data_IF_294904171927
#
_entry.id   IF_294904171927
#
_cell.length_a   1.000
_cell.length_b   1.000
_cell.length_c   1.000
_cell.angle_alpha   90.00
_cell.angle_beta   90.00
_cell.angle_gamma   90.00
#
_symmetry.space_group_name_H-M   'P 1'
#
loop_
_entity.id
_entity.type
_entity.pdbx_description
1 polymer ?
#
# COMPACT_ATOMS: atom_id res chain seq x y z
N UNK A 1 24.95 -23.36 -14.82
CA UNK A 1 25.05 -22.21 -14.91
C UNK A 1 24.08 -21.50 -14.36
N UNK A 2 24.00 -20.60 -13.78
CA UNK A 2 23.47 -19.63 -12.40
C UNK A 2 23.21 -18.85 -13.27
N UNK A 3 21.22 -19.17 -13.95
CA UNK A 3 20.47 -17.64 -14.57
C UNK A 3 20.73 -16.75 -13.46
N UNK A 4 21.79 -15.67 -13.26
CA UNK A 4 21.53 -14.79 -12.53
C UNK A 4 20.04 -13.76 -12.88
N UNK A 5 19.13 -13.98 -12.13
CA UNK A 5 17.98 -13.59 -12.29
C UNK A 5 17.82 -12.07 -11.98
N UNK A 6 18.24 -11.19 -13.04
CA UNK A 6 18.19 -9.65 -12.64
C UNK A 6 17.35 -9.34 -12.75
N UNK A 7 16.98 -8.31 -11.34
CA UNK A 7 15.98 -8.17 -10.60
C UNK A 7 15.69 -6.34 -10.70
N UNK A 8 14.33 -5.60 -10.99
CA UNK A 8 15.06 -4.71 -11.30
C UNK A 8 13.47 -3.81 -10.05
N UNK A 9 13.91 -2.78 -9.42
CA UNK A 9 12.20 -2.00 -8.47
C UNK A 9 11.73 -1.44 -9.71
N UNK A 10 10.40 -1.73 -9.18
CA UNK A 10 9.12 -0.62 -9.77
C UNK A 10 8.96 0.51 -9.27
N UNK A 11 8.88 1.52 -10.02
CA UNK A 11 9.03 2.60 -9.22
C UNK A 11 7.75 3.22 -8.92
N UNK A 12 6.55 1.98 -9.74
CA UNK A 12 5.65 2.39 -9.44
C UNK A 12 4.51 1.54 -7.77
N UNK A 13 5.32 0.06 -7.70
CA UNK A 13 5.02 -0.04 -6.34
C UNK A 13 6.46 -0.38 -5.82
N UNK A 14 7.11 0.14 -6.01
CA UNK A 14 8.76 0.00 -5.18
C UNK A 14 8.65 -1.70 -5.17
N UNK A 15 8.64 -2.70 -5.62
CA UNK A 15 8.86 -3.57 -5.22
C UNK A 15 9.93 -4.64 -6.35
N UNK A 16 10.70 -5.37 -5.51
CA UNK A 16 11.65 -6.05 -6.37
C UNK A 16 11.07 -6.99 -7.64
N UNK A 17 11.09 -6.91 -8.91
CA UNK A 17 11.11 -7.86 -9.42
C UNK A 17 11.62 -8.43 -10.61
N UNK A 18 11.92 -9.82 -11.28
CA UNK A 18 12.83 -10.10 -12.00
C UNK A 18 12.83 -9.25 -13.57
N UNK A 19 13.87 -9.02 -14.02
CA UNK A 19 13.52 -8.12 -15.44
C UNK A 19 12.71 -8.77 -16.57
N UNK A 20 13.00 -10.47 -16.37
CA UNK A 20 12.10 -11.11 -17.39
C UNK A 20 10.63 -10.57 -17.47
N UNK A 21 10.61 -10.81 -16.50
CA UNK A 21 8.87 -10.63 -16.03
C UNK A 21 8.48 -8.62 -15.47
N UNK A 22 9.47 -7.78 -15.77
CA UNK A 22 8.88 -6.69 -15.67
C UNK A 22 8.18 -6.36 -16.55
N UNK A 23 8.57 -6.58 -17.78
CA UNK A 23 7.90 -5.93 -18.63
C UNK A 23 5.95 -6.47 -18.71
N UNK A 24 5.88 -7.32 -18.43
CA UNK A 24 4.93 -7.82 -17.73
C UNK A 24 4.17 -7.32 -16.75
N UNK A 25 4.82 -7.18 -15.37
CA UNK A 25 4.58 -6.14 -14.42
C UNK A 25 4.30 -5.23 -14.44
N UNK A 26 5.05 -4.26 -16.06
CA UNK A 26 4.86 -2.68 -15.56
C UNK A 26 3.24 -2.56 -16.05
N UNK A 27 3.06 -3.31 -17.12
CA UNK A 27 1.39 -3.77 -17.82
C UNK A 27 0.81 -3.51 -16.17
N UNK A 28 0.83 -5.26 -15.55
CA UNK A 28 0.03 -5.13 -14.63
C UNK A 28 -0.16 -4.05 -13.08
N UNK A 29 1.00 -3.88 -12.70
CA UNK A 29 1.79 -2.87 -11.50
C UNK A 29 0.38 -1.56 -12.35
N UNK A 30 0.83 -1.32 -13.47
CA UNK A 30 -0.08 0.18 -13.94
C UNK A 30 -1.86 0.07 -13.44
N UNK A 31 -2.61 -1.33 -14.10
CA UNK A 31 -3.79 -1.54 -13.81
C UNK A 31 -4.55 -1.71 -12.58
N UNK A 32 -2.86 -2.27 -12.36
CA UNK A 32 -3.48 -2.94 -10.24
C UNK A 32 -2.92 -1.67 -9.34
N UNK A 33 -2.21 -0.56 -9.54
CA UNK A 33 -2.23 0.39 -8.75
C UNK A 33 -3.46 0.88 -8.95
N UNK A 34 -3.93 1.26 -6.98
CA UNK A 34 -5.45 1.75 -7.16
C UNK A 34 -4.91 3.27 -5.97
N UNK A 35 -5.94 4.35 -6.52
CA UNK A 35 -5.76 5.45 -5.55
C UNK A 35 -6.53 5.16 -4.43
N UNK A 36 -5.93 5.26 -3.17
CA UNK A 36 -6.89 5.22 -1.99
C UNK A 36 -7.42 6.45 -1.53
N UNK A 37 -8.95 6.03 -1.74
CA UNK A 37 -9.81 7.47 -1.53
C UNK A 37 -9.81 7.64 -0.46
N UNK A 38 -8.95 7.50 0.88
CA UNK A 38 -8.81 7.99 1.98
C UNK A 38 -8.07 8.99 2.73
N UNK A 39 -6.42 8.93 1.46
CA UNK A 39 -5.53 9.29 1.32
C UNK A 39 -4.75 9.86 0.28
N UNK A 40 -5.90 9.71 -0.77
CA UNK A 40 -5.20 9.87 -2.50
C UNK A 40 -3.89 9.37 -3.05
N UNK A 41 -3.40 8.65 -2.40
CA UNK A 41 -1.59 7.64 -2.28
C UNK A 41 -2.14 6.43 -3.61
N UNK A 42 -1.55 6.36 -3.84
CA UNK A 42 -1.13 5.81 -5.14
C UNK A 42 -0.40 4.09 -4.68
N UNK A 43 -1.22 2.99 -4.14
CA UNK A 43 -1.15 2.17 -3.65
C UNK A 43 -1.40 1.05 -4.08
N UNK A 44 -0.51 -0.17 -4.48
CA UNK A 44 -0.95 -1.61 -5.20
C UNK A 44 -2.03 -2.24 -4.77
N UNK A 45 -2.96 -2.30 -5.46
CA UNK A 45 -4.71 -2.87 -5.12
C UNK A 45 -4.43 -4.04 -4.30
N UNK A 46 -3.11 -4.91 -4.58
CA UNK A 46 -3.10 -6.45 -3.38
C UNK A 46 -2.24 -5.82 -1.97
N UNK A 47 -1.85 -4.44 -1.82
CA UNK A 47 -1.56 -3.64 -0.41
C UNK A 47 -2.68 -2.82 -0.02
N UNK A 48 -3.28 -2.65 -0.99
CA UNK A 48 -4.29 -1.47 -0.84
C UNK A 48 -5.16 -2.03 0.54
N UNK A 49 -5.80 -3.41 0.85
CA UNK A 49 -6.25 -3.85 1.48
C UNK A 49 -5.84 -3.62 2.74
N UNK A 50 -4.11 -4.00 3.02
CA UNK A 50 -3.73 -4.06 3.93
C UNK A 50 -3.06 -2.59 4.49
N UNK A 51 -2.36 -1.65 3.56
CA UNK A 51 -2.78 -0.14 3.84
C UNK A 51 -4.05 0.48 4.43
N UNK A 52 -5.57 -0.09 4.05
CA UNK A 52 -6.73 0.58 4.06
C UNK A 52 -6.44 -0.29 5.92
N UNK A 53 -5.98 -1.45 6.25
CA UNK A 53 -6.22 -2.11 7.37
C UNK A 53 -4.99 -1.37 8.01
N UNK A 54 -3.97 -1.16 8.00
CA UNK A 54 -3.13 -0.51 8.66
C UNK A 54 -3.27 1.12 8.90
N UNK A 55 -3.80 1.42 8.20
CA UNK A 55 -3.51 2.99 8.38
C UNK A 55 -5.25 3.38 8.14
N UNK A 56 -5.85 2.93 7.52
CA UNK A 56 -7.31 3.44 7.80
C UNK A 56 -8.40 2.59 7.99
N UNK A 57 -7.76 1.87 9.47
CA UNK A 57 -9.21 0.66 9.60
C UNK A 57 -9.91 1.98 10.84
N UNK A 58 -10.85 1.91 10.43
CA UNK A 58 -11.88 3.03 11.35
C UNK A 58 -12.20 2.45 13.06
N UNK A 59 -10.93 2.92 13.94
CA UNK A 59 -10.87 2.49 14.90
C UNK A 59 -11.95 2.96 16.23
N UNK A 60 -12.63 2.94 17.23
CA UNK A 60 -13.25 3.87 17.99
C UNK A 60 -12.47 4.17 19.33
N UNK A 61 -12.21 5.72 19.24
CA UNK A 61 -11.48 6.11 20.45
C UNK A 61 -11.90 6.05 21.85
N UNK A 62 -11.83 5.34 22.84
CA UNK A 62 -12.48 5.12 23.58
C UNK A 62 -12.85 6.46 24.88
N UNK A 63 -11.98 7.35 24.71
CA UNK A 63 -11.83 8.56 25.31
C UNK A 63 -13.07 9.77 25.01
N UNK A 64 -13.42 9.85 23.34
CA UNK A 64 -13.89 10.88 23.32
C UNK A 64 -15.47 9.79 21.96
N UNK A 65 -15.11 8.80 22.02
CA UNK A 65 -16.19 7.81 21.10
C UNK A 65 -16.49 8.09 19.91
N UNK A 66 -16.20 9.14 18.66
CA UNK A 66 -15.94 8.76 17.68
C UNK A 66 -15.04 7.80 16.94
N UNK A 67 -15.39 7.58 15.40
CA UNK A 67 -15.25 7.02 14.70
C UNK A 67 -13.62 7.72 13.88
N UNK A 68 -13.00 7.44 14.00
CA UNK A 68 -11.36 7.52 13.31
C UNK A 68 -10.58 7.14 12.86
N UNK A 69 -9.31 6.78 11.67
CA UNK A 69 -9.08 5.97 11.10
C UNK A 69 -7.24 6.10 12.21
N UNK A 70 -7.45 4.51 12.21
CA UNK A 70 -6.43 3.97 12.47
C UNK A 70 -5.14 5.34 12.93
N UNK A 71 -4.69 5.43 11.71
CA UNK A 71 -3.71 6.30 11.46
C UNK A 71 -4.02 7.60 12.42
N UNK A 72 -4.88 8.46 12.49
CA UNK A 72 -5.23 9.42 12.96
C UNK A 72 -5.40 9.19 14.47
N UNK A 73 -6.12 7.79 15.33
CA UNK A 73 -6.75 8.24 16.26
C UNK A 73 -5.39 7.02 17.35
N UNK A 74 -4.11 6.49 16.77
CA UNK A 74 -2.68 6.84 17.54
C UNK A 74 -1.97 8.02 17.84
N UNK A 75 -2.18 9.27 17.14
CA UNK A 75 -1.79 10.30 17.05
C UNK A 75 -2.84 11.45 18.40
N UNK A 76 -4.30 11.00 18.42
CA UNK A 76 -5.28 11.18 19.26
C UNK A 76 -5.65 10.76 20.46
N UNK A 77 -5.13 9.96 20.71
CA UNK A 77 -5.25 9.19 22.18
C UNK A 77 -3.56 9.43 23.34
N UNK A 78 -2.96 10.23 22.36
CA UNK A 78 -1.65 10.47 22.88
C UNK A 78 -1.73 12.36 23.39
N UNK A 79 -3.24 12.86 23.14
CA UNK A 79 -3.13 14.37 23.43
C UNK A 79 -4.54 14.29 24.47
#
# INVERSE_FOLDING_TARGET
MAEEEETRVCGRCKSEVAESNFTLHESHCSRFLCVCDACDESVPKSELQKHKDEQHTKVRCSKCKKKMERRFITEHEVN
#
